data_IF_525188424666
#
_entry.id   IF_525188424666
#
_cell.length_a   1.000
_cell.length_b   1.000
_cell.length_c   1.000
_cell.angle_alpha   90.00
_cell.angle_beta   90.00
_cell.angle_gamma   90.00
#
_symmetry.space_group_name_H-M   'P 1'
#
loop_
_entity.id
_entity.type
_entity.pdbx_description
1 polymer ?
#
# COMPACT_ATOMS: atom_id res chain seq x y z
N UNK A 1 22.35 14.76 -2.46
CA UNK A 1 21.42 14.66 -0.97
C UNK A 1 21.18 13.06 -1.21
N UNK A 2 20.42 12.69 -2.42
CA UNK A 2 20.12 11.48 -2.68
C UNK A 2 21.17 10.36 -2.59
N UNK A 3 22.46 10.35 -2.78
CA UNK A 3 23.53 9.75 -2.63
C UNK A 3 23.59 9.44 -1.08
N UNK A 4 23.62 10.65 -0.70
CA UNK A 4 24.14 10.69 0.96
C UNK A 4 22.55 9.70 1.43
N UNK A 5 22.00 9.78 0.96
CA UNK A 5 20.77 9.11 1.68
C UNK A 5 20.64 7.70 2.03
N UNK A 6 20.97 7.48 0.24
CA UNK A 6 21.18 5.99 -0.05
C UNK A 6 22.45 5.28 0.69
N UNK A 7 23.47 5.66 0.90
CA UNK A 7 24.48 5.40 1.56
C UNK A 7 24.32 5.17 3.18
N UNK A 8 23.65 6.51 3.46
CA UNK A 8 23.48 6.22 5.09
C UNK A 8 22.56 5.12 5.38
N UNK A 9 21.67 4.27 3.79
CA UNK A 9 20.58 3.47 4.50
C UNK A 9 21.41 1.97 3.81
N UNK A 10 22.55 1.81 3.79
CA UNK A 10 23.13 1.10 3.27
C UNK A 10 22.51 -0.33 3.75
N UNK A 11 22.79 -0.34 5.07
CA UNK A 11 22.79 -1.78 5.76
C UNK A 11 21.47 -1.43 5.89
N UNK A 12 20.29 -1.45 5.99
CA UNK A 12 19.05 -1.18 5.73
C UNK A 12 18.56 -1.79 4.68
N UNK A 13 19.45 -1.70 3.01
CA UNK A 13 18.74 -2.17 2.17
C UNK A 13 19.42 -3.67 2.02
N UNK A 14 20.38 -3.87 2.57
CA UNK A 14 21.33 -5.74 2.77
C UNK A 14 19.80 -6.08 3.50
N UNK A 15 19.92 -5.59 4.74
CA UNK A 15 18.77 -6.23 5.45
C UNK A 15 17.23 -6.76 4.92
N UNK A 16 16.67 -5.47 4.04
CA UNK A 16 15.58 -6.13 3.50
C UNK A 16 15.93 -6.96 2.24
N UNK A 17 17.23 -7.03 1.74
CA UNK A 17 17.02 -8.06 0.64
C UNK A 17 16.88 -9.28 0.96
N UNK A 18 17.59 -9.44 2.41
CA UNK A 18 17.78 -10.82 3.40
C UNK A 18 16.57 -11.22 3.52
N UNK A 19 15.43 -10.33 3.85
CA UNK A 19 14.09 -10.60 4.45
C UNK A 19 12.92 -10.15 2.61
N UNK A 20 13.63 -10.71 1.54
CA UNK A 20 12.70 -10.80 0.31
C UNK A 20 12.11 -9.94 -0.03
N UNK A 21 12.76 -8.50 0.46
CA UNK A 21 11.99 -6.99 0.23
C UNK A 21 12.16 -6.27 -0.69
N UNK A 22 11.57 -5.90 -1.77
CA UNK A 22 11.86 -5.28 -2.77
C UNK A 22 10.96 -3.77 -3.13
N UNK A 23 10.43 -3.69 -2.04
CA UNK A 23 9.84 -2.31 -1.74
C UNK A 23 9.90 -1.74 -0.27
N UNK A 24 10.51 -0.21 -0.43
CA UNK A 24 11.09 0.80 0.51
C UNK A 24 11.15 1.78 -0.01
N UNK A 25 11.34 3.41 1.10
CA UNK A 25 11.80 4.26 0.97
C UNK A 25 13.52 4.20 0.46
N UNK A 26 13.68 5.44 -0.17
CA UNK A 26 14.72 5.48 -0.69
C UNK A 26 15.34 6.81 -0.69
N UNK A 27 14.29 8.10 -0.31
CA UNK A 27 14.34 9.48 0.23
C UNK A 27 13.21 9.89 0.94
N UNK A 28 13.15 10.30 1.52
CA UNK A 28 12.68 10.75 2.62
C UNK A 28 13.08 12.92 3.04
N UNK A 29 12.05 13.36 2.06
CA UNK A 29 12.33 14.53 1.93
C UNK A 29 12.27 15.82 3.01
N UNK A 30 11.52 15.32 4.21
CA UNK A 30 11.58 16.08 5.22
C UNK A 30 12.64 16.04 6.07
N UNK A 31 13.35 14.85 6.18
CA UNK A 31 14.22 14.34 7.10
C UNK A 31 15.72 14.62 6.30
N UNK A 32 15.37 14.90 4.96
CA UNK A 32 16.81 14.24 4.39
C UNK A 32 17.31 16.15 3.68
N UNK A 33 16.56 17.13 3.92
CA UNK A 33 16.85 18.41 3.29
C UNK A 33 15.97 18.98 1.95
N UNK A 34 14.85 18.17 1.60
CA UNK A 34 14.39 18.54 0.42
C UNK A 34 12.57 18.42 1.05
N UNK A 35 11.97 19.14 1.69
CA UNK A 35 10.67 18.64 2.27
C UNK A 35 9.88 18.89 1.11
N UNK A 36 8.65 17.99 1.56
CA UNK A 36 7.76 17.77 0.55
C UNK A 36 7.56 16.77 -1.03
N UNK A 37 8.77 16.16 -0.78
CA UNK A 37 9.95 15.55 -1.75
C UNK A 37 9.90 13.85 -1.10
N UNK A 38 9.21 12.91 -1.57
CA UNK A 38 9.60 11.00 -1.70
C UNK A 38 10.03 10.23 -2.48
N UNK A 39 11.39 9.26 -2.46
CA UNK A 39 11.45 8.88 -3.73
C UNK A 39 11.56 7.02 -3.01
N UNK A 40 10.23 6.26 -3.72
CA UNK A 40 9.75 5.48 -2.96
C UNK A 40 10.40 4.32 -4.13
N UNK A 41 10.99 2.62 -4.05
CA UNK A 41 11.04 1.99 -4.41
C UNK A 41 9.85 0.66 -4.70
N UNK A 42 9.63 0.41 -5.16
CA UNK A 42 8.58 -0.61 -5.79
C UNK A 42 9.14 -1.54 -6.51
N UNK A 43 9.51 -3.01 -6.05
CA UNK A 43 10.25 -4.00 -7.24
C UNK A 43 10.84 -2.78 -8.18
N UNK A 44 10.53 -3.02 -9.70
CA UNK A 44 11.26 -3.06 -10.44
C UNK A 44 11.22 -1.22 -10.80
N UNK A 45 10.21 -0.66 -9.90
CA UNK A 45 9.52 0.83 -10.63
C UNK A 45 10.07 1.95 -8.96
N UNK A 46 10.83 2.80 -9.75
CA UNK A 46 10.79 4.27 -8.49
C UNK A 46 9.67 4.97 -8.51
N UNK A 47 8.92 5.79 -7.51
CA UNK A 47 7.68 6.47 -7.91
C UNK A 47 8.97 7.47 -6.80
N UNK A 48 8.57 8.77 -7.89
CA UNK A 48 9.15 10.13 -7.26
C UNK A 48 7.90 10.92 -7.13
N UNK A 49 7.32 11.49 -5.57
CA UNK A 49 6.45 12.38 -5.37
C UNK A 49 6.74 13.67 -4.80
N UNK A 50 6.06 14.75 -5.17
CA UNK A 50 6.18 15.59 -5.07
C UNK A 50 4.80 16.17 -3.93
N UNK A 51 5.19 17.29 -3.00
CA UNK A 51 4.09 17.69 -2.25
C UNK A 51 4.39 18.82 -2.27
N UNK A 52 3.53 20.10 -2.19
CA UNK A 52 3.25 21.36 -1.87
C UNK A 52 3.55 22.39 -2.90
N UNK A 53 4.76 22.08 -3.72
CA UNK A 53 5.12 22.26 -4.90
C UNK A 53 5.73 21.06 -5.85
N UNK A 54 5.34 21.18 -7.51
CA UNK A 54 6.12 20.58 -8.42
C UNK A 54 7.90 20.65 -8.36
N UNK A 55 8.67 19.55 -9.06
CA UNK A 55 9.65 19.65 -9.33
C UNK A 55 9.78 19.81 -10.18
N UNK A 56 11.01 20.66 -11.26
CA UNK A 56 10.91 21.06 -12.45
C UNK A 56 11.77 19.71 -12.70
N UNK A 57 11.68 19.92 -14.36
CA UNK A 57 12.40 19.24 -15.13
C UNK A 57 14.00 18.52 -15.29
N UNK A 58 14.61 19.35 -14.43
CA UNK A 58 15.92 19.39 -14.46
C UNK A 58 16.00 18.46 -12.94
N UNK A 59 15.66 18.62 -11.87
CA UNK A 59 15.12 17.74 -10.66
C UNK A 59 14.85 17.07 -11.58
N UNK A 60 13.31 16.51 -11.72
CA UNK A 60 12.95 14.99 -12.25
C UNK A 60 14.49 14.03 -13.13
N UNK A 61 15.26 14.93 -14.00
CA UNK A 61 15.88 14.55 -14.63
C UNK A 61 17.09 14.12 -14.04
N UNK A 62 17.67 14.94 -12.78
CA UNK A 62 18.42 14.19 -11.77
C UNK A 62 18.78 13.06 -11.06
N UNK A 63 17.25 13.15 -10.34
CA UNK A 63 16.29 11.76 -9.37
C UNK A 63 16.45 10.80 -10.34
N UNK A 64 16.08 10.78 -11.57
CA UNK A 64 16.07 9.54 -12.52
C UNK A 64 17.38 9.12 -13.34
N UNK A 65 18.54 9.98 -13.41
CA UNK A 65 19.42 9.52 -13.72
C UNK A 65 20.35 8.77 -11.75
N UNK A 66 19.87 9.67 -11.07
CA UNK A 66 20.47 8.73 -9.84
C UNK A 66 20.10 7.43 -9.68
N UNK A 67 18.48 7.02 -9.61
CA UNK A 67 18.04 5.81 -10.08
C UNK A 67 18.72 4.83 -10.85
N UNK A 68 19.29 5.38 -12.04
CA UNK A 68 20.01 4.53 -13.15
C UNK A 68 21.24 4.22 -12.59
N UNK A 69 21.68 4.85 -12.07
CA UNK A 69 23.02 4.61 -11.18
C UNK A 69 23.24 3.60 -10.63
N UNK A 70 21.93 3.57 -9.45
CA UNK A 70 21.92 2.52 -8.65
C UNK A 70 20.63 1.61 -8.94
N UNK A 71 20.09 1.36 -10.04
CA UNK A 71 19.24 0.21 -10.75
C UNK A 71 18.82 0.38 -12.15
N UNK A 72 20.24 0.52 -12.56
CA UNK A 72 19.95 0.99 -14.33
C UNK A 72 18.65 0.31 -15.14
N UNK A 73 17.67 -0.50 -14.65
CA UNK A 73 16.51 -1.24 -15.67
C UNK A 73 15.16 -0.46 -14.66
N UNK A 74 15.51 0.35 -13.83
CA UNK A 74 14.36 1.11 -13.18
C UNK A 74 13.55 1.97 -13.21
N UNK A 75 12.52 2.02 -14.59
CA UNK A 75 11.74 3.63 -14.48
C UNK A 75 11.71 4.32 -13.23
N UNK A 76 11.98 5.72 -13.47
CA UNK A 76 11.54 6.54 -12.37
C UNK A 76 9.83 7.16 -12.84
N UNK A 77 9.28 6.65 -12.41
CA UNK A 77 8.02 7.76 -12.80
C UNK A 77 7.45 8.77 -11.28
N UNK A 78 7.40 10.09 -12.26
CA UNK A 78 7.57 11.24 -11.05
C UNK A 78 5.39 11.64 -11.27
N UNK A 79 5.20 11.75 -10.10
CA UNK A 79 4.10 12.24 -9.63
C UNK A 79 4.15 13.09 -8.88
N UNK A 80 3.83 14.83 -9.61
CA UNK A 80 3.20 15.70 -9.08
C UNK A 80 1.85 15.93 -8.04
N UNK A 81 2.12 15.86 -6.63
CA UNK A 81 0.61 15.80 -6.12
C UNK A 81 0.57 17.13 -5.38
N UNK A 82 1.52 18.54 -5.70
CA UNK A 82 1.17 19.69 -5.08
C UNK A 82 -0.11 20.34 -5.26
N UNK A 83 -0.50 20.08 -6.48
CA UNK A 83 -1.78 20.44 -6.68
C UNK A 83 -3.44 20.33 -5.67
N UNK A 84 -4.22 20.77 -5.81
CA UNK A 84 -5.86 20.46 -5.00
C UNK A 84 -5.99 18.75 -4.35
N UNK A 85 -6.52 19.01 -3.48
CA UNK A 85 -6.90 17.38 -2.97
C UNK A 85 -5.05 16.60 -3.23
N UNK A 86 -4.06 16.72 -3.52
CA UNK A 86 -3.26 15.91 -3.67
C UNK A 86 -3.27 15.02 -4.58
N UNK A 87 -3.91 15.45 -5.84
CA UNK A 87 -4.80 14.60 -7.08
C UNK A 87 -3.18 14.80 -8.13
N UNK A 88 -2.60 13.94 -8.40
CA UNK A 88 -1.76 13.88 -9.36
C UNK A 88 -2.06 15.13 -10.78
N UNK A 89 -1.32 16.04 -10.54
CA UNK A 89 -1.28 17.22 -11.95
C UNK A 89 -0.58 16.90 -13.40
N UNK A 90 0.40 16.00 -12.97
CA UNK A 90 1.80 16.63 -14.65
C UNK A 90 1.03 15.15 -15.37
N UNK A 91 1.91 15.75 -16.58
CA UNK A 91 1.62 14.47 -17.74
C UNK A 91 3.19 13.02 -17.61
N UNK A 92 2.72 12.37 -17.95
CA UNK A 92 4.11 11.65 -18.10
C UNK A 92 4.56 11.38 -20.06
N UNK A 93 5.29 11.06 -20.11
CA UNK A 93 5.95 10.75 -21.74
C UNK A 93 5.26 8.85 -22.12
N UNK A 94 4.55 8.94 -22.98
CA UNK A 94 3.79 7.69 -23.54
C UNK A 94 4.27 6.23 -22.54
N UNK A 95 5.84 5.96 -23.21
CA UNK A 95 6.66 5.28 -22.65
C UNK A 95 6.72 4.92 -20.52
N UNK A 96 6.42 6.05 -19.98
CA UNK A 96 6.33 6.02 -18.88
C UNK A 96 4.98 6.13 -18.15
N UNK A 97 4.17 6.26 -18.81
CA UNK A 97 2.23 6.59 -18.62
C UNK A 97 2.51 4.99 -18.96
N UNK A 98 2.37 4.42 -19.50
CA UNK A 98 2.21 2.81 -19.93
C UNK A 98 2.61 2.03 -18.88
N UNK A 99 4.08 2.34 -18.28
CA UNK A 99 4.71 1.14 -16.78
C UNK A 99 3.81 2.06 -15.77
N UNK A 100 3.65 3.06 -15.49
CA UNK A 100 2.42 3.75 -14.42
C UNK A 100 1.69 2.96 -14.22
N UNK A 101 0.41 2.88 -15.37
CA UNK A 101 -1.12 2.34 -15.30
C UNK A 101 -0.55 0.37 -15.56
N UNK A 102 0.10 0.07 -15.57
CA UNK A 102 0.81 -0.91 -15.79
C UNK A 102 0.26 -1.71 -14.18
N UNK A 103 -0.50 -2.80 -13.28
CA UNK A 103 -0.25 -3.16 -11.95
C UNK A 103 0.93 -4.16 -12.61
N UNK A 104 1.83 -4.34 -11.39
CA UNK A 104 2.91 -4.50 -10.83
C UNK A 104 2.69 -5.36 -9.76
N UNK A 105 3.80 -6.16 -9.09
CA UNK A 105 3.67 -7.02 -7.60
C UNK A 105 5.42 -6.26 -7.12
N UNK A 106 4.91 -6.57 -5.73
CA UNK A 106 6.12 -6.29 -5.15
C UNK A 106 6.31 -7.50 -3.73
N UNK A 107 7.66 -7.66 -3.26
CA UNK A 107 7.92 -8.39 -2.00
C UNK A 107 8.09 -7.46 -1.12
N UNK A 108 7.68 -8.20 0.11
CA UNK A 108 7.94 -7.37 1.56
C UNK A 108 7.81 -8.54 2.73
N UNK A 109 8.73 -8.99 3.15
CA UNK A 109 8.78 -10.20 4.11
C UNK A 109 8.29 -11.42 3.45
N UNK A 110 8.98 -11.40 2.15
CA UNK A 110 8.82 -12.69 1.46
C UNK A 110 6.99 -13.05 1.19
N UNK A 111 6.23 -11.83 1.43
CA UNK A 111 4.32 -11.74 0.91
C UNK A 111 4.95 -10.89 -0.22
N UNK A 112 3.42 -11.09 -1.39
CA UNK A 112 3.65 -10.47 -2.28
C UNK A 112 2.33 -9.62 -2.39
N UNK A 113 2.57 -8.33 -2.88
CA UNK A 113 1.94 -7.17 -2.68
C UNK A 113 1.27 -7.10 -4.36
N UNK A 114 0.05 -6.80 -4.89
CA UNK A 114 0.09 -5.98 -5.58
C UNK A 114 0.47 -3.91 -5.60
N UNK A 115 0.98 -3.71 -6.80
CA UNK A 115 1.48 -2.14 -6.90
C UNK A 115 0.87 -1.47 -7.70
N UNK A 116 0.68 0.00 -8.04
CA UNK A 116 0.31 0.67 -9.83
C UNK A 116 0.72 2.25 -9.44
N UNK A 117 1.57 2.58 -9.91
CA UNK A 117 1.92 3.75 -9.79
C UNK A 117 0.71 5.29 -10.09
N UNK A 118 0.23 5.22 -10.89
CA UNK A 118 -0.70 5.87 -11.42
C UNK A 118 -2.03 4.69 -11.53
N UNK A 119 -3.30 5.22 -10.70
CA UNK A 119 -4.80 4.55 -10.68
C UNK A 119 -5.48 5.43 -10.74
N UNK A 120 -6.91 5.09 -10.65
CA UNK A 120 -8.35 6.05 -10.25
C UNK A 120 -7.76 6.36 -9.00
N UNK A 121 -7.20 5.71 -7.91
CA UNK A 121 -7.26 6.47 -6.18
C UNK A 121 -5.57 7.09 -6.52
N UNK A 122 -5.48 7.45 -4.69
CA UNK A 122 -4.56 8.61 -5.11
C UNK A 122 -3.37 7.56 -4.36
N UNK A 123 -3.64 7.33 -3.69
CA UNK A 123 -2.31 6.56 -2.98
C UNK A 123 -1.66 5.22 -3.85
N UNK A 124 -0.36 4.66 -3.68
CA UNK A 124 0.26 3.42 -4.09
C UNK A 124 -0.75 2.37 -3.29
N UNK A 125 -1.02 1.18 -3.56
CA UNK A 125 -1.44 -0.04 -3.53
C UNK A 125 -0.99 -0.38 -2.08
N UNK A 126 0.33 -0.43 -1.76
CA UNK A 126 0.74 -0.89 -0.25
C UNK A 126 1.73 0.82 0.42
N UNK A 127 1.24 0.96 1.76
CA UNK A 127 2.15 1.76 2.40
C UNK A 127 3.40 1.12 2.89
N UNK A 128 4.33 1.67 2.62
CA UNK A 128 5.36 1.10 3.28
C UNK A 128 6.23 1.49 4.63
N UNK A 129 5.18 2.64 4.93
CA UNK A 129 5.33 2.66 6.66
C UNK A 129 4.92 1.99 7.78
N UNK A 130 3.94 0.85 7.29
CA UNK A 130 3.37 -0.21 7.44
C UNK A 130 4.02 -1.29 7.70
N UNK A 131 5.62 -1.11 6.90
CA UNK A 131 6.14 -2.56 7.20
C UNK A 131 6.65 -3.22 8.82
N UNK A 132 6.65 -1.91 9.61
CA UNK A 132 7.69 -3.13 10.59
C UNK A 132 5.95 -3.36 11.39
N UNK A 133 4.39 -2.73 11.60
CA UNK A 133 3.52 -2.94 11.86
C UNK A 133 3.24 -4.76 11.28
N UNK A 134 3.25 -4.52 9.62
CA UNK A 134 3.14 -6.25 9.21
C UNK A 134 4.02 -6.90 9.87
N UNK A 135 5.32 -6.64 9.98
CA UNK A 135 6.46 -7.75 10.55
C UNK A 135 6.32 -7.87 12.06
N UNK A 136 5.57 -7.25 12.92
CA UNK A 136 5.36 -7.34 14.10
C UNK A 136 4.11 -8.26 14.27
N UNK A 137 3.12 -7.99 13.65
CA UNK A 137 1.73 -8.88 13.04
C UNK A 137 2.27 -10.75 12.89
N UNK A 138 3.16 -11.04 11.62
CA UNK A 138 3.18 -11.92 10.99
C UNK A 138 4.25 -13.29 12.17
N UNK A 139 4.60 -12.51 13.37
CA UNK A 139 5.33 -13.15 14.55
C UNK A 139 4.42 -13.67 15.41
N UNK A 140 2.88 -12.86 15.59
CA UNK A 140 2.01 -13.28 16.18
C UNK A 140 1.20 -13.95 15.78
N UNK A 141 0.86 -13.64 14.36
CA UNK A 141 -0.31 -14.23 13.55
C UNK A 141 -1.12 -15.73 13.61
N UNK A 142 0.23 -16.55 13.58
CA UNK A 142 -0.22 -17.93 13.70
C UNK A 142 -1.11 -18.73 14.98
N UNK A 143 -2.10 -19.56 13.51
CA UNK A 143 -3.25 -19.75 14.56
C UNK A 143 -4.05 -18.99 15.03
N UNK A 144 -3.85 -17.81 14.90
CA UNK A 144 -4.96 -17.10 15.64
C UNK A 144 -5.86 -16.56 14.73
N UNK A 145 -6.80 -15.87 15.03
CA UNK A 145 -8.06 -15.01 14.18
C UNK A 145 -7.87 -13.68 13.85
N UNK A 146 -7.45 -13.09 13.28
CA UNK A 146 -7.35 -11.52 12.62
C UNK A 146 -8.41 -10.93 12.33
N UNK A 147 -9.32 -9.61 12.33
CA UNK A 147 -10.18 -8.43 12.34
C UNK A 147 -9.27 -7.46 11.56
N UNK A 148 -8.95 -7.71 10.48
CA UNK A 148 -8.26 -6.38 9.66
C UNK A 148 -9.18 -5.26 9.44
N UNK A 149 -9.47 -3.83 9.61
CA UNK A 149 -10.53 -2.95 9.73
C UNK A 149 -10.04 -2.22 8.92
N UNK A 150 -10.66 -0.96 7.89
CA UNK A 150 -9.95 -0.02 7.01
C UNK A 150 -8.89 -1.06 6.54
N UNK A 151 -9.39 -1.62 5.57
CA UNK A 151 -8.30 -3.15 5.68
C UNK A 151 -7.76 -2.60 3.75
N UNK A 152 -8.18 -1.76 3.41
CA UNK A 152 -7.67 -0.66 1.90
C UNK A 152 -7.50 -1.98 1.32
N UNK A 153 -6.09 -2.31 0.76
CA UNK A 153 -6.03 -3.65 0.00
C UNK A 153 -5.76 -4.68 0.43
N UNK A 154 -6.21 -4.47 1.31
CA UNK A 154 -5.96 -5.92 2.57
C UNK A 154 -4.08 -6.02 3.15
N UNK A 155 -3.72 -5.67 3.03
CA UNK A 155 -1.83 -5.75 3.07
C UNK A 155 -1.74 -6.16 4.25
N UNK A 156 -2.31 -5.80 5.64
CA UNK A 156 -2.15 -6.41 6.86
C UNK A 156 -2.76 -7.74 7.05
N UNK A 157 -3.75 -8.29 6.77
CA UNK A 157 -4.32 -9.52 6.41
C UNK A 157 -3.93 -10.49 5.64
N UNK A 158 -3.46 -9.78 4.44
CA UNK A 158 -2.19 -11.15 3.27
C UNK A 158 -1.31 -11.32 4.43
N UNK A 159 -0.79 -10.37 4.74
CA UNK A 159 0.47 -10.76 5.98
C UNK A 159 -0.19 -12.01 6.72
N UNK A 160 -0.70 -11.42 7.73
CA UNK A 160 -1.23 -12.31 8.70
C UNK A 160 -1.53 -13.97 8.26
N UNK A 161 -2.09 -14.31 7.09
CA UNK A 161 -2.94 -15.00 6.59
C UNK A 161 -1.53 -15.88 6.22
N UNK A 162 -0.17 -15.68 5.25
CA UNK A 162 0.83 -15.99 5.45
C UNK A 162 2.00 -16.14 6.06
N UNK A 163 1.58 -15.63 7.43
CA UNK A 163 1.90 -16.02 8.32
C UNK A 163 1.28 -16.97 9.09
N UNK A 164 -0.04 -17.65 8.75
CA UNK A 164 -0.38 -18.69 9.21
C UNK A 164 -1.63 -18.71 9.99
N UNK A 165 -2.21 -17.53 10.04
CA UNK A 165 -3.61 -16.89 10.78
C UNK A 165 -4.72 -17.95 10.71
N UNK A 166 -4.80 -18.29 11.37
CA UNK A 166 -6.37 -19.55 11.51
C UNK A 166 -7.20 -18.85 10.60
N UNK A 167 -7.53 -17.73 10.74
CA UNK A 167 -8.65 -17.05 9.85
C UNK A 167 -8.55 -15.18 9.73
N UNK A 168 -8.93 -15.01 8.72
CA UNK A 168 -8.47 -13.49 8.40
C UNK A 168 -9.69 -12.40 7.92
N UNK A 169 -10.24 -11.84 8.27
CA UNK A 169 -11.23 -10.94 7.72
C UNK A 169 -10.72 -9.42 7.36
N UNK A 170 -10.83 -8.99 6.20
CA UNK A 170 -10.70 -7.69 5.91
C UNK A 170 -12.30 -7.15 5.66
N UNK A 171 -12.25 -6.25 6.32
CA UNK A 171 -13.29 -5.02 6.21
C UNK A 171 -12.88 -3.68 5.69
N UNK A 172 -13.48 -3.27 4.30
CA UNK A 172 -13.21 -1.81 3.97
C UNK A 172 -14.67 -1.29 3.01
N UNK A 173 -14.76 -0.30 3.11
CA UNK A 173 -15.79 0.65 2.34
C UNK A 173 -15.42 1.08 1.09
N UNK A 174 -14.02 0.45 0.45
CA UNK A 174 -14.01 0.79 -0.89
C UNK A 174 -13.48 -0.29 -1.40
N UNK A 175 -15.05 -1.27 -2.40
CA UNK A 175 -14.87 -2.01 -3.22
C UNK A 175 -13.69 -2.35 -4.25
N UNK A 176 -12.99 -0.83 -4.77
CA UNK A 176 -12.10 -1.03 -5.23
C UNK A 176 -10.49 -1.56 -4.80
N UNK A 177 -10.69 -1.37 -3.94
CA UNK A 177 -9.75 -1.39 -2.69
C UNK A 177 -10.10 -3.37 -2.30
N UNK A 178 -10.80 -3.30 -1.64
CA UNK A 178 -11.23 -4.90 -1.82
C UNK A 178 -10.50 -5.92 -2.99
N UNK A 179 -11.00 -5.41 -4.15
CA UNK A 179 -10.32 -5.82 -5.47
C UNK A 179 -9.39 -6.26 -5.24
N UNK A 180 -8.31 -5.33 -5.39
CA UNK A 180 -7.25 -5.42 -5.24
C UNK A 180 -6.30 -6.03 -4.24
N UNK A 181 -7.57 -6.49 -2.45
CA UNK A 181 -6.77 -7.10 -1.68
C UNK A 181 -7.03 -8.53 -2.17
N UNK A 182 -8.48 -8.95 -2.92
CA UNK A 182 -8.36 -10.25 -3.11
C UNK A 182 -7.68 -10.69 -3.79
N UNK A 183 -6.71 -10.02 -4.85
CA UNK A 183 -5.77 -10.13 -5.93
C UNK A 183 -4.29 -10.18 -4.81
N UNK A 184 -3.73 -9.43 -3.92
CA UNK A 184 -2.78 -9.64 -3.20
C UNK A 184 -3.00 -11.34 -2.46
N UNK A 185 -4.07 -11.47 -1.90
CA UNK A 185 -4.63 -12.84 -1.24
C UNK A 185 -4.34 -14.32 -2.71
N UNK A 186 -4.72 -13.53 -3.78
CA UNK A 186 -4.14 -15.43 -5.03
C UNK A 186 -3.13 -15.08 -5.50
N UNK A 187 -1.79 -14.01 -5.22
CA UNK A 187 -0.79 -13.92 -5.01
C UNK A 187 0.20 -14.77 -4.24
N UNK A 188 -0.80 -15.07 -3.01
CA UNK A 188 0.17 -15.51 -1.82
C UNK A 188 -0.73 -16.99 -2.03
N UNK A 189 0.37 -18.00 -1.40
CA UNK A 189 -0.02 -19.19 -0.65
C UNK A 189 -0.59 -19.34 0.46
N UNK A 190 -2.15 -19.02 0.96
CA UNK A 190 -2.68 -19.08 1.92
C UNK A 190 -3.14 -20.06 2.20
N UNK A 191 -2.92 -20.70 3.85
CA UNK A 191 -3.37 -21.74 4.28
C UNK A 191 -5.12 -21.70 4.15
N UNK A 192 -5.47 -20.60 4.61
CA UNK A 192 -7.06 -20.74 4.65
C UNK A 192 -7.46 -19.12 3.87
N UNK A 193 -8.39 -19.16 2.75
CA UNK A 193 -8.64 -17.94 2.37
C UNK A 193 -9.52 -16.69 3.71
N UNK A 194 -9.11 -15.53 3.01
CA UNK A 194 -9.70 -14.68 4.13
C UNK A 194 -10.91 -14.47 3.41
N UNK A 195 -11.72 -13.58 4.27
CA UNK A 195 -13.34 -13.03 4.17
C UNK A 195 -13.11 -11.88 3.97
N UNK A 196 -13.18 -10.85 2.90
CA UNK A 196 -13.52 -9.66 2.64
C UNK A 196 -14.98 -9.20 2.77
N UNK A 197 -15.20 -8.19 3.64
CA UNK A 197 -16.46 -7.42 3.55
C UNK A 197 -16.38 -6.33 3.38
N UNK A 198 -17.36 -5.80 2.21
CA UNK A 198 -17.33 -4.41 1.96
C UNK A 198 -17.97 -3.82 2.83
N UNK A 199 -18.05 -3.14 3.59
CA UNK A 199 -19.04 -1.74 4.58
C UNK A 199 -18.32 -0.92 5.19
N UNK A 200 -19.04 -0.26 5.73
CA UNK A 200 -18.65 0.69 6.54
C UNK A 200 -18.15 0.15 8.16
N UNK A 201 -16.50 0.27 8.37
CA UNK A 201 -16.53 -0.20 9.75
C UNK A 201 -17.57 -0.41 10.79
N UNK A 202 -18.06 0.92 10.97
CA UNK A 202 -19.14 1.08 12.35
C UNK A 202 -20.17 0.04 12.40
N UNK A 203 -20.67 0.18 11.19
CA UNK A 203 -21.86 -0.86 11.51
C UNK A 203 -21.26 -2.82 10.75
N UNK A 204 -20.35 -2.89 10.42
CA UNK A 204 -19.50 -3.98 10.40
C UNK A 204 -19.30 -4.49 11.82
N UNK A 205 -18.91 -3.34 12.53
CA UNK A 205 -18.13 -4.34 14.24
C UNK A 205 -18.88 -4.19 15.29
N UNK A 206 -20.20 -3.67 15.09
CA UNK A 206 -21.41 -3.57 15.98
C UNK A 206 -22.58 -5.09 15.34
N UNK A 207 -22.04 -5.11 13.99
CA UNK A 207 -22.99 -6.97 14.01
C UNK A 207 -21.82 -7.67 14.53
N UNK A 208 -20.44 -8.08 14.74
CA UNK A 208 -19.56 -9.11 14.98
C UNK A 208 -19.83 -8.86 16.50
N UNK A 209 -19.95 -7.44 17.04
CA UNK A 209 -20.01 -7.44 18.59
C UNK A 209 -21.63 -7.59 19.06
N UNK A 210 -22.78 -8.68 18.03
CA UNK A 210 -24.05 -8.94 18.59
C UNK A 210 -24.85 -7.21 19.19
N UNK A 211 -24.39 -5.81 18.65
CA UNK A 211 -25.48 -5.55 19.11
C UNK A 211 -26.31 -4.78 18.32
N UNK A 212 -26.30 -5.07 16.92
CA UNK A 212 -26.78 -5.08 15.81
C UNK A 212 -26.78 -3.72 14.99
N UNK A 213 -27.76 -3.31 14.16
CA UNK A 213 -27.82 -2.26 13.34
C UNK A 213 -29.18 -1.23 14.09
N UNK A 214 -28.72 0.16 14.22
CA UNK A 214 -30.21 1.01 14.38
C UNK A 214 -30.52 1.33 13.18
N UNK A 215 -31.78 1.30 13.07
CA UNK A 215 -32.92 1.17 12.00
C UNK A 215 -32.69 2.84 11.95
N UNK A 216 -33.10 3.62 13.04
CA UNK A 216 -32.70 5.18 12.22
C UNK A 216 -31.56 5.94 13.12
N UNK A 217 -31.20 6.71 13.14
CA UNK A 217 -30.20 7.95 13.25
C UNK A 217 -30.29 9.30 12.86
N UNK A 218 -30.60 9.63 13.76
CA UNK A 218 -31.37 11.47 13.79
C UNK A 218 -32.25 11.19 12.89
N UNK A 219 -33.33 10.74 13.08
CA UNK A 219 -34.51 10.85 12.18
C UNK A 219 -34.64 10.23 10.88
N UNK A 220 -33.14 9.65 10.22
CA UNK A 220 -33.22 9.26 9.25
C UNK A 220 -32.90 7.48 8.92
N UNK A 221 -33.71 6.80 8.28
CA UNK A 221 -33.44 5.73 7.85
C UNK A 221 -31.86 5.17 7.51
N UNK A 222 -31.30 4.71 8.41
CA UNK A 222 -29.80 3.95 7.98
C UNK A 222 -30.10 3.36 6.29
N UNK A 223 -28.89 3.42 5.50
CA UNK A 223 -29.10 2.44 4.47
C UNK A 223 -28.66 1.23 4.88
N UNK A 224 -29.66 0.35 3.84
CA UNK A 224 -29.47 -1.35 4.14
C UNK A 224 -27.65 -1.86 4.36
N UNK A 225 -27.69 -2.34 5.13
CA UNK A 225 -26.09 -2.84 5.49
C UNK A 225 -25.82 -4.34 4.96
N UNK A 226 -25.26 -5.17 4.30
CA UNK A 226 -24.80 -6.25 4.38
C UNK A 226 -24.86 -7.06 5.65
N UNK A 227 -25.40 -8.39 6.10
CA UNK A 227 -25.95 -9.37 6.94
C UNK A 227 -24.40 -9.90 7.39
N UNK A 228 -23.77 -9.89 8.28
CA UNK A 228 -22.37 -10.99 8.36
C UNK A 228 -23.00 -11.86 8.58
N UNK A 229 -22.64 -12.93 7.98
CA UNK A 229 -23.27 -14.27 8.44
C UNK A 229 -22.04 -15.06 9.69
N UNK A 230 -22.85 -15.29 10.91
CA UNK A 230 -22.40 -16.07 11.83
C UNK A 230 -21.54 -16.96 11.95
N UNK A 231 -20.46 -16.65 12.79
CA UNK A 231 -19.13 -17.43 12.30
C UNK A 231 -19.93 -19.21 13.02
N UNK A 232 -20.00 -19.86 12.14
CA UNK A 232 -19.93 -21.57 12.88
C UNK A 232 -18.45 -21.88 13.11
#
# INVERSE_FOLDING_TARGET
MLARAHDARAALLERLRHEDTDCYRLFHGTVEGWPGVTLDRYGEVALLQSFHAPLDDAAVAAVAAFVADVHPTMPTIYNDRSGRASRIANPLPDALRTVAHQPGSVREHGVHYRFQARHAGQDPWLFLDLRAARRWLMAEAAGRSVLNLFAYTCGVGTAAGCAGARFVMNVDFAESALRVGKDNARLNALPHRPRFVHSDVFPAVRQLAGIGQPKLVRGKRMPPFPELAARR
#
